data_IF_344663944116
#
_entry.id   IF_344663944116
#
_cell.length_a   1.000
_cell.length_b   1.000
_cell.length_c   1.000
_cell.angle_alpha   90.00
_cell.angle_beta   90.00
_cell.angle_gamma   90.00
#
_symmetry.space_group_name_H-M   'P 1'
#
loop_
_entity.id
_entity.type
_entity.pdbx_description
1 polymer ?
#
# COMPACT_ATOMS: atom_id res chain seq x y z
N UNK A 1 -9.58 -0.66 -23.64
CA UNK A 1 -8.97 -0.23 -22.11
C UNK A 1 -9.05 -0.98 -20.88
N UNK A 2 -7.56 -1.40 -20.43
CA UNK A 2 -7.85 -2.46 -19.82
C UNK A 2 -7.14 -2.23 -18.61
N UNK A 3 -7.62 -2.80 -17.29
CA UNK A 3 -7.00 -2.28 -16.33
C UNK A 3 -6.32 -3.96 -15.66
N UNK A 4 -5.42 -4.32 -15.30
CA UNK A 4 -4.85 -5.21 -15.00
C UNK A 4 -3.85 -5.38 -13.53
N UNK A 5 -4.16 -6.25 -12.63
CA UNK A 5 -3.97 -5.83 -11.31
C UNK A 5 -3.13 -7.10 -10.87
N UNK A 6 -1.56 -7.06 -10.55
CA UNK A 6 -0.82 -8.32 -10.81
C UNK A 6 -0.10 -7.98 -9.58
N UNK A 7 1.15 -9.29 -9.17
CA UNK A 7 1.77 -8.80 -8.35
C UNK A 7 3.32 -8.28 -8.70
N UNK A 8 3.61 -7.50 -8.34
CA UNK A 8 5.25 -6.94 -8.39
C UNK A 8 6.23 -7.47 -8.42
N UNK A 9 7.21 -7.43 -9.65
CA UNK A 9 8.14 -8.15 -9.87
C UNK A 9 9.72 -7.53 -9.60
N UNK A 10 11.24 -7.82 -9.40
CA UNK A 10 12.05 -7.44 -9.53
C UNK A 10 11.92 -5.89 -10.64
N UNK A 11 11.51 -6.37 -11.96
CA UNK A 11 11.75 -5.83 -12.94
C UNK A 11 11.01 -4.46 -12.70
N UNK A 12 10.08 -4.40 -11.91
CA UNK A 12 9.03 -3.20 -11.49
C UNK A 12 9.49 -2.35 -10.80
N UNK A 13 10.41 -3.04 -9.64
CA UNK A 13 11.09 -2.06 -8.87
C UNK A 13 11.14 -0.34 -8.80
N UNK A 14 12.04 -0.03 -10.02
CA UNK A 14 12.34 1.01 -10.32
C UNK A 14 10.99 2.11 -10.46
N UNK A 15 10.26 1.14 -11.51
CA UNK A 15 9.15 2.20 -11.70
C UNK A 15 7.90 2.63 -10.91
N UNK A 16 8.05 1.62 -9.68
CA UNK A 16 6.80 1.37 -8.55
C UNK A 16 7.82 2.73 -7.76
N UNK A 17 8.95 2.76 -7.35
CA UNK A 17 9.64 3.58 -6.52
C UNK A 17 9.51 5.11 -7.06
N UNK A 18 9.96 5.21 -8.28
CA UNK A 18 9.28 6.85 -9.06
C UNK A 18 7.65 7.16 -8.93
N UNK A 19 7.07 6.06 -9.03
CA UNK A 19 5.68 6.32 -8.99
C UNK A 19 5.12 6.46 -7.59
N UNK A 20 5.87 5.98 -6.57
CA UNK A 20 5.20 5.99 -5.19
C UNK A 20 6.25 7.53 -4.71
N UNK A 21 6.82 8.19 -5.10
CA UNK A 21 7.78 9.22 -5.31
C UNK A 21 6.93 10.37 -5.99
N UNK A 22 6.35 10.21 -7.28
CA UNK A 22 5.41 11.10 -7.73
C UNK A 22 4.06 11.11 -6.99
N UNK A 23 3.82 10.04 -6.71
CA UNK A 23 2.57 10.40 -5.75
C UNK A 23 2.12 11.18 -4.67
N UNK A 24 3.27 10.91 -3.76
CA UNK A 24 3.51 11.71 -2.55
C UNK A 24 4.02 12.82 -2.39
N UNK A 25 4.98 13.10 -4.11
CA UNK A 25 5.60 14.41 -3.58
C UNK A 25 4.83 15.53 -3.15
N UNK A 26 5.09 16.13 -2.32
CA UNK A 26 4.89 17.46 -1.76
C UNK A 26 2.80 17.81 -1.19
N UNK A 27 3.57 16.16 -1.12
CA UNK A 27 1.66 16.03 -0.82
C UNK A 27 1.42 16.42 1.06
N UNK A 28 2.14 15.94 1.43
CA UNK A 28 2.43 15.97 3.39
C UNK A 28 3.35 16.71 3.59
N UNK A 29 4.37 16.99 2.72
CA UNK A 29 5.75 17.89 3.56
C UNK A 29 6.34 18.21 1.96
N UNK A 30 7.26 18.85 2.36
CA UNK A 30 8.11 19.18 0.89
C UNK A 30 8.95 17.79 0.86
N UNK A 31 8.78 17.51 -0.53
CA UNK A 31 9.45 15.73 -1.22
C UNK A 31 8.33 15.05 -0.80
N UNK A 32 9.21 13.82 -0.22
CA UNK A 32 8.43 12.63 0.33
C UNK A 32 9.62 11.66 0.08
N UNK A 33 9.25 10.54 1.46
CA UNK A 33 9.84 9.65 1.94
C UNK A 33 9.66 8.52 1.95
N UNK A 34 8.04 8.24 1.18
CA UNK A 34 7.07 6.85 0.85
C UNK A 34 8.06 5.49 0.17
N UNK A 35 9.07 6.35 -1.41
CA UNK A 35 9.33 5.61 -1.97
C UNK A 35 10.63 5.24 -1.04
N UNK A 36 11.16 5.64 -0.53
CA UNK A 36 12.38 5.00 0.14
C UNK A 36 11.84 4.40 1.61
N UNK A 37 10.74 4.35 2.08
CA UNK A 37 10.01 3.34 3.04
C UNK A 37 9.78 2.37 2.36
N UNK A 38 9.19 2.69 1.19
CA UNK A 38 8.82 1.31 0.60
C UNK A 38 9.81 0.39 0.15
N UNK A 39 10.65 1.14 -0.40
CA UNK A 39 12.52 0.64 -0.73
C UNK A 39 12.82 -0.53 0.40
N UNK A 40 12.28 -0.26 1.28
CA UNK A 40 13.33 -0.58 2.78
C UNK A 40 12.64 -2.20 3.11
N UNK A 41 10.93 -1.81 2.97
CA UNK A 41 9.58 -2.89 2.98
C UNK A 41 9.95 -4.33 2.27
N UNK A 42 10.73 -4.30 1.18
CA UNK A 42 11.04 -5.24 0.60
C UNK A 42 11.95 -6.15 1.22
N UNK A 43 12.58 -5.73 1.80
CA UNK A 43 13.46 -6.52 2.40
C UNK A 43 13.64 -6.70 4.20
N UNK A 44 12.56 -6.42 4.50
CA UNK A 44 11.77 -6.36 6.14
C UNK A 44 11.65 -7.39 6.05
N UNK A 45 11.55 -8.75 7.12
CA UNK A 45 10.56 -10.11 7.26
C UNK A 45 9.52 -10.30 7.40
N UNK A 46 8.86 -8.86 7.36
CA UNK A 46 6.59 -8.63 7.88
C UNK A 46 6.51 -8.64 6.33
N UNK A 47 7.43 -8.19 5.22
CA UNK A 47 6.74 -8.18 4.21
C UNK A 47 6.11 -9.09 3.45
N UNK A 48 5.55 -8.86 2.74
CA UNK A 48 4.17 -10.11 2.36
C UNK A 48 4.21 -10.12 0.93
N UNK A 49 5.39 -10.66 -0.10
CA UNK A 49 5.27 -10.51 -1.49
C UNK A 49 3.73 -10.98 -2.13
N UNK A 50 3.65 -11.71 -1.78
CA UNK A 50 1.90 -12.55 -1.90
C UNK A 50 1.24 -11.53 -2.35
N UNK A 51 0.93 -10.19 -1.07
CA UNK A 51 0.01 -8.91 -1.37
C UNK A 51 1.26 -8.08 -1.31
N UNK A 52 1.85 -8.04 -2.57
CA UNK A 52 2.51 -6.65 -3.28
C UNK A 52 1.96 -6.49 -4.76
N UNK A 53 1.06 -5.79 -4.79
CA UNK A 53 0.57 -5.56 -6.07
C UNK A 53 0.67 -4.21 -6.75
N UNK A 54 0.68 -4.68 -8.04
CA UNK A 54 0.86 -3.46 -9.01
C UNK A 54 -0.22 -3.12 -10.14
N UNK A 55 -0.67 -2.24 -10.47
CA UNK A 55 -1.91 -1.80 -11.24
C UNK A 55 -1.28 -1.33 -12.45
N UNK A 56 -1.79 -1.70 -13.69
CA UNK A 56 -1.50 -1.57 -14.69
C UNK A 56 -3.01 -1.18 -15.63
N UNK A 57 -2.63 0.04 -16.37
CA UNK A 57 -3.57 0.60 -17.44
C UNK A 57 -3.05 0.77 -18.56
N UNK A 58 -3.31 0.01 -19.48
CA UNK A 58 -3.11 0.12 -21.16
C UNK A 58 -1.79 -0.39 -21.09
N UNK A 59 -1.00 -1.38 -20.20
CA UNK A 59 0.44 -1.21 -20.19
C UNK A 59 1.12 -0.51 -19.36
N UNK A 60 0.34 0.40 -18.84
CA UNK A 60 1.08 2.13 -18.35
C UNK A 60 1.10 1.31 -17.24
N UNK A 61 2.06 1.42 -16.10
CA UNK A 61 1.97 1.34 -14.59
C UNK A 61 1.56 2.30 -13.78
N UNK A 62 0.22 2.71 -13.26
CA UNK A 62 -0.73 3.30 -12.46
C UNK A 62 -0.62 3.47 -11.31
N UNK A 63 -0.78 2.45 -10.41
CA UNK A 63 -0.92 1.81 -9.09
C UNK A 63 0.01 0.64 -8.45
N UNK A 64 0.40 0.85 -6.75
CA UNK A 64 0.49 -0.08 -6.27
C UNK A 64 0.21 0.01 -4.92
N UNK A 65 0.49 -1.02 -4.22
CA UNK A 65 0.31 -1.32 -2.84
C UNK A 65 0.93 -2.56 -2.54
N UNK A 66 1.38 -2.33 -1.25
CA UNK A 66 1.85 -3.21 -0.40
C UNK A 66 1.77 -3.86 0.79
N UNK A 67 1.69 -5.23 1.17
CA UNK A 67 1.24 -5.76 2.51
C UNK A 67 2.28 -5.95 3.43
N UNK A 68 2.37 -5.64 4.68
CA UNK A 68 3.54 -6.24 5.59
C UNK A 68 2.53 -6.86 7.66
N UNK A 69 2.65 -7.84 8.13
CA UNK A 69 2.48 -8.82 8.99
C UNK A 69 2.75 -7.38 10.42
N UNK A 70 1.36 -7.22 11.02
CA UNK A 70 1.92 -6.74 12.09
C UNK A 70 0.76 -7.06 13.35
N UNK A 71 0.91 -6.74 14.59
CA UNK A 71 0.30 -7.05 15.66
C UNK A 71 -0.67 -6.07 16.27
N UNK A 72 -2.01 -6.14 17.14
CA UNK A 72 -2.37 -5.22 17.49
C UNK A 72 -2.40 -5.90 19.36
N UNK A 73 -1.96 -5.51 20.30
CA UNK A 73 -1.70 -5.89 21.73
C UNK A 73 -3.15 -5.60 22.07
N UNK A 74 -3.75 -5.92 22.61
CA UNK A 74 -4.93 -5.69 23.52
C UNK A 74 -4.85 -5.17 24.40
N UNK A 75 -5.90 -5.17 25.64
CA UNK A 75 -5.57 -4.11 26.70
C UNK A 75 -5.39 -5.53 27.64
N UNK A 76 -5.71 -6.59 27.60
CA UNK A 76 -5.81 -7.91 28.27
C UNK A 76 -4.13 -8.40 27.61
N UNK A 77 -3.59 -8.07 26.93
CA UNK A 77 -1.88 -8.46 26.99
C UNK A 77 -1.94 -9.37 25.65
N UNK A 78 -3.23 -9.87 24.69
CA UNK A 78 -3.28 -10.95 23.90
C UNK A 78 -3.34 -9.92 22.60
N UNK A 79 -1.86 -10.35 21.82
CA UNK A 79 -1.12 -9.96 20.65
C UNK A 79 -2.57 -11.14 19.65
N UNK A 80 -3.05 -10.07 18.49
CA UNK A 80 -3.95 -10.48 17.38
C UNK A 80 -2.97 -10.08 15.83
N UNK A 81 -2.58 -10.91 15.28
CA UNK A 81 -2.04 -10.49 14.05
C UNK A 81 -2.41 -9.84 12.84
N UNK A 82 -2.17 -8.87 12.51
CA UNK A 82 -2.68 -8.31 11.29
C UNK A 82 -1.95 -8.19 10.35
N UNK A 83 -2.84 -7.69 9.09
CA UNK A 83 -2.21 -7.36 7.77
C UNK A 83 -2.53 -5.88 7.52
N UNK A 84 -0.89 -4.96 7.36
CA UNK A 84 -1.41 -3.19 7.45
C UNK A 84 -0.81 -3.07 6.29
N UNK A 85 -1.70 -2.07 5.42
CA UNK A 85 -0.81 -1.79 4.08
C UNK A 85 0.44 -0.68 3.95
N UNK A 86 1.34 -0.63 2.95
CA UNK A 86 2.09 0.57 3.17
C UNK A 86 1.54 1.63 2.02
N UNK A 87 2.05 2.02 1.68
CA UNK A 87 2.21 3.42 0.78
C UNK A 87 1.27 2.92 0.10
N UNK A 88 -0.08 3.84 -0.73
CA UNK A 88 -0.71 2.72 -1.79
C UNK A 88 -0.84 4.26 -2.63
N UNK A 89 -0.16 4.24 -3.44
CA UNK A 89 0.45 5.18 -4.86
C UNK A 89 -0.88 4.95 -6.32
N UNK A 90 -1.11 5.94 -6.62
CA UNK A 90 -1.56 6.19 -7.63
C UNK A 90 -0.69 7.26 -8.74
N UNK A 91 -0.71 7.15 -9.74
CA UNK A 91 -0.20 7.97 -10.51
C UNK A 91 -0.61 9.44 -10.43
N UNK A 92 -0.38 10.68 -10.24
CA UNK A 92 -0.81 11.51 -10.11
C UNK A 92 -1.86 11.75 -11.33
N UNK A 93 -1.67 11.75 -12.72
CA UNK A 93 -2.26 12.17 -13.71
C UNK A 93 -3.82 11.31 -13.84
N UNK A 94 -3.68 9.99 -12.88
CA UNK A 94 -5.18 8.93 -12.66
C UNK A 94 -5.54 8.78 -11.70
N UNK A 95 -5.05 9.99 -10.17
CA UNK A 95 -6.22 10.24 -9.29
C UNK A 95 -7.59 10.58 -9.16
N UNK A 96 -8.16 10.43 -7.96
CA UNK A 96 -9.56 11.03 -7.76
C UNK A 96 -10.52 10.04 -8.82
N UNK A 97 -10.27 9.28 -9.55
CA UNK A 97 -10.97 8.40 -10.82
C UNK A 97 -11.66 7.37 -10.22
N UNK A 98 -10.74 6.85 -8.71
CA UNK A 98 -11.49 5.62 -8.15
C UNK A 98 -10.76 3.83 -8.39
N UNK A 99 -9.23 4.29 -9.00
CA UNK A 99 -8.28 3.60 -9.27
C UNK A 99 -7.63 2.98 -7.19
N UNK A 100 -7.51 3.91 -6.91
CA UNK A 100 -7.13 3.92 -5.80
C UNK A 100 -7.83 2.91 -4.45
N UNK A 101 -9.09 2.91 -4.94
CA UNK A 101 -10.63 1.74 -3.53
C UNK A 101 -10.18 1.09 -4.67
N UNK A 102 -10.46 0.80 -6.33
CA UNK A 102 -10.29 -0.44 -6.83
C UNK A 102 -8.77 -1.38 -6.55
N UNK A 103 -8.06 -0.72 -6.49
CA UNK A 103 -6.71 -1.68 -6.02
C UNK A 103 -6.89 -2.25 -4.48
N UNK A 104 -7.33 -1.47 -4.07
CA UNK A 104 -7.68 -1.64 -1.85
C UNK A 104 -8.41 -2.34 -2.11
N UNK A 105 -9.89 -2.19 -2.67
CA UNK A 105 -10.52 -3.70 -2.43
C UNK A 105 -9.74 -4.99 -2.92
N UNK A 106 -9.54 -4.93 -4.42
CA UNK A 106 -8.75 -6.06 -4.63
C UNK A 106 -7.53 -6.80 -3.90
N UNK A 107 -6.88 -5.84 -3.24
CA UNK A 107 -5.75 -6.60 -2.29
C UNK A 107 -6.36 -6.79 -1.12
N UNK A 108 -7.32 -6.14 -0.45
CA UNK A 108 -7.63 -6.72 0.75
C UNK A 108 -8.47 -7.95 0.84
N UNK A 109 -9.02 -7.94 -0.32
CA UNK A 109 -9.89 -9.24 -0.59
C UNK A 109 -8.72 -10.82 -0.77
N UNK A 110 -7.65 -10.16 -1.41
CA UNK A 110 -6.58 -11.27 -1.22
C UNK A 110 -6.19 -11.89 0.05
N UNK A 111 -5.60 -10.46 0.74
CA UNK A 111 -5.29 -10.59 2.43
C UNK A 111 -6.46 -11.66 2.87
N UNK A 112 -7.48 -11.29 2.48
CA UNK A 112 -8.54 -11.85 3.40
C UNK A 112 -8.63 -14.05 3.03
N UNK A 113 -8.52 -13.63 1.86
CA UNK A 113 -8.14 -15.08 0.88
C UNK A 113 -6.59 -16.15 1.79
N UNK A 114 -6.06 -15.09 1.74
CA UNK A 114 -5.17 -15.72 2.59
C UNK A 114 -5.22 -15.98 4.25
N UNK A 115 -5.96 -15.65 4.89
CA UNK A 115 -6.57 -15.95 6.21
C UNK A 115 -6.15 -15.05 7.40
N UNK A 116 -6.16 -13.45 6.54
CA UNK A 116 -5.90 -12.71 7.48
C UNK A 116 -7.21 -12.48 8.55
N UNK A 117 -6.72 -12.68 9.56
CA UNK A 117 -7.56 -12.16 11.14
C UNK A 117 -8.83 -10.95 10.99
N UNK A 118 -7.94 -9.93 10.17
CA UNK A 118 -9.03 -8.92 10.04
C UNK A 118 -10.10 -9.07 9.07
N UNK A 119 -11.36 -8.88 9.53
CA UNK A 119 -12.44 -8.85 8.44
C UNK A 119 -13.18 -7.40 8.28
N UNK A 120 -12.52 -6.79 8.99
CA UNK A 120 -12.92 -5.67 9.22
C UNK A 120 -11.95 -4.13 8.34
N UNK A 121 -11.85 -3.09 7.61
CA UNK A 121 -11.57 -2.55 7.22
C UNK A 121 -10.64 -1.51 8.18
N UNK A 122 -10.90 -1.40 9.32
CA UNK A 122 -10.48 -0.75 10.46
C UNK A 122 -8.85 -1.82 11.14
N UNK A 123 -8.94 -2.81 10.59
CA UNK A 123 -7.68 -3.47 10.68
C UNK A 123 -6.76 -3.72 9.99
N UNK A 124 -6.94 -3.06 8.84
CA UNK A 124 -6.21 -2.86 7.54
C UNK A 124 -5.57 -1.23 7.48
N UNK A 125 -4.87 -1.01 8.12
CA UNK A 125 -3.71 0.18 8.19
C UNK A 125 -2.94 0.73 7.47
N UNK A 126 -3.05 1.80 7.20
CA UNK A 126 -1.68 2.78 6.32
C UNK A 126 -1.14 2.94 7.37
N UNK A 127 0.33 1.77 7.51
CA UNK A 127 1.04 2.12 8.74
C UNK A 127 2.65 2.85 8.29
N UNK A 128 2.67 3.51 7.31
CA UNK A 128 3.47 4.26 6.56
C UNK A 128 3.92 5.60 6.78
N UNK A 129 2.41 6.64 6.87
CA UNK A 129 2.75 7.93 6.63
C UNK A 129 2.07 8.31 7.86
N UNK A 130 3.11 8.51 8.52
CA UNK A 130 3.12 9.45 9.62
C UNK A 130 2.30 11.06 9.78
N UNK A 131 2.18 11.55 8.44
CA UNK A 131 2.21 12.80 8.01
C UNK A 131 0.44 12.57 7.62
N UNK A 132 0.39 11.54 7.20
CA UNK A 132 -1.59 11.51 6.77
C UNK A 132 -2.11 11.59 8.57
N UNK A 133 -1.85 11.01 9.21
CA UNK A 133 -2.58 10.80 10.76
C UNK A 133 -2.46 12.51 10.71
N UNK A 134 -1.88 13.24 10.30
CA UNK A 134 -1.85 14.81 10.84
C UNK A 134 -2.52 15.68 9.79
N UNK A 135 -2.60 15.52 8.54
CA UNK A 135 -3.21 15.85 7.11
C UNK A 135 -4.70 16.50 8.03
N UNK A 136 -5.29 15.14 8.14
CA UNK A 136 -6.88 16.15 8.33
C UNK A 136 -6.91 16.68 9.81
N UNK A 137 -6.11 16.64 10.62
CA UNK A 137 -6.05 17.89 11.58
C UNK A 137 -6.27 19.58 11.79
N UNK A 138 -5.68 19.79 10.19
CA UNK A 138 -5.29 21.11 9.37
C UNK A 138 -6.94 21.52 9.41
#
# INVERSE_FOLDING_TARGET
>A
MSIIIRNETPADYRAVENLTRESFWNVYRPGCTEHYVLHCYRSAPDFVPELDFVMEKDGELIGHVMYSRSEITTSGGKAIPIMTFGPISIAPGYKRQGYGKRLLDYSMEKARDMGAMAHSRRFFKSRVNPYRRRAPDR
#
